data_IF_997991122902
#
_entry.id   IF_997991122902
#
_cell.length_a   1.000
_cell.length_b   1.000
_cell.length_c   1.000
_cell.angle_alpha   90.00
_cell.angle_beta   90.00
_cell.angle_gamma   90.00
#
_symmetry.space_group_name_H-M   'P 1'
#
loop_
_entity.id
_entity.type
_entity.pdbx_description
1 polymer ?
#
# COMPACT_ATOMS: atom_id res chain seq x y z
N UNK A 1 72.29 24.29 -41.15
CA UNK A 1 71.88 22.94 -41.26
C UNK A 1 71.15 23.13 -39.59
N UNK A 2 69.59 23.16 -40.13
CA UNK A 2 68.65 22.50 -38.09
C UNK A 2 68.14 21.54 -38.29
N UNK A 3 68.20 20.62 -37.45
CA UNK A 3 67.80 19.49 -37.38
C UNK A 3 66.85 19.51 -36.53
N UNK A 4 65.38 19.42 -36.91
CA UNK A 4 64.15 18.71 -36.04
C UNK A 4 64.05 17.72 -35.92
N UNK A 5 63.62 17.36 -34.57
CA UNK A 5 63.63 16.24 -33.83
C UNK A 5 61.94 16.25 -33.68
N UNK A 6 61.21 15.15 -34.05
CA UNK A 6 59.90 15.64 -33.87
C UNK A 6 59.51 13.57 -32.85
N UNK A 7 59.42 14.58 -32.27
CA UNK A 7 59.13 13.57 -30.88
C UNK A 7 57.62 13.14 -31.10
N UNK A 8 57.00 11.59 -31.21
CA UNK A 8 55.86 11.30 -31.32
C UNK A 8 55.59 10.70 -30.15
N UNK A 9 54.13 11.21 -29.39
CA UNK A 9 53.75 10.89 -28.18
C UNK A 9 52.65 9.85 -28.65
N UNK A 10 52.58 8.47 -28.08
CA UNK A 10 51.68 7.74 -28.75
C UNK A 10 50.90 7.60 -27.12
N UNK A 11 49.69 8.19 -27.07
CA UNK A 11 48.35 8.40 -26.31
C UNK A 11 47.78 6.62 -26.20
N UNK A 12 48.31 6.15 -25.29
CA UNK A 12 47.68 4.82 -24.67
C UNK A 12 46.27 5.14 -24.19
N UNK A 13 45.35 4.69 -24.77
CA UNK A 13 43.79 4.56 -24.38
C UNK A 13 43.71 3.33 -23.27
N UNK A 14 43.69 3.49 -22.00
CA UNK A 14 43.54 2.72 -21.15
C UNK A 14 41.54 2.62 -21.22
N UNK A 15 40.92 1.33 -21.90
CA UNK A 15 40.39 0.87 -21.85
C UNK A 15 39.38 0.49 -20.30
N UNK A 16 38.87 1.43 -20.24
CA UNK A 16 37.86 1.69 -19.14
C UNK A 16 36.78 0.89 -19.20
N UNK A 17 36.77 -0.46 -18.36
CA UNK A 17 35.76 -1.59 -18.50
C UNK A 17 34.38 -1.13 -17.65
N UNK A 18 33.34 -1.28 -17.76
CA UNK A 18 32.34 -0.41 -17.58
C UNK A 18 31.99 -0.85 -16.09
N UNK A 19 31.24 -0.68 -15.22
CA UNK A 19 31.21 -0.93 -13.53
C UNK A 19 30.49 -2.22 -13.74
N UNK A 20 30.26 -3.27 -13.20
CA UNK A 20 29.25 -3.80 -12.81
C UNK A 20 27.96 -3.67 -12.68
N UNK A 21 27.11 -4.19 -13.46
CA UNK A 21 25.29 -3.94 -13.09
C UNK A 21 25.33 -3.72 -11.33
N UNK A 22 24.60 -2.80 -11.31
CA UNK A 22 24.05 -3.13 -9.37
C UNK A 22 23.70 -4.09 -9.15
N UNK A 23 24.08 -4.98 -8.41
CA UNK A 23 23.16 -6.14 -8.00
C UNK A 23 22.20 -5.84 -6.92
N UNK A 24 20.91 -6.62 -7.97
CA UNK A 24 19.71 -6.50 -7.58
C UNK A 24 19.43 -6.53 -6.00
N UNK A 25 19.00 -5.20 -5.19
CA UNK A 25 19.34 -5.32 -3.94
C UNK A 25 17.79 -5.80 -3.69
N UNK A 26 17.67 -7.01 -2.70
CA UNK A 26 16.77 -8.02 -2.31
C UNK A 26 15.51 -6.69 -1.58
N UNK A 27 14.48 -7.26 -2.36
CA UNK A 27 13.65 -6.04 -1.62
C UNK A 27 13.08 -7.03 -0.47
N UNK A 28 13.00 -5.88 0.93
CA UNK A 28 12.94 -6.32 1.91
C UNK A 28 11.77 -7.18 2.39
N UNK A 29 12.28 -7.71 2.91
CA UNK A 29 11.35 -9.15 3.87
C UNK A 29 9.79 -8.65 3.99
N UNK A 30 9.10 -9.14 3.77
CA UNK A 30 7.49 -8.81 4.20
C UNK A 30 7.37 -8.96 5.88
N UNK A 31 6.90 -7.94 6.49
CA UNK A 31 6.58 -7.50 7.52
C UNK A 31 5.66 -8.84 8.43
N UNK A 32 4.75 -9.15 7.49
CA UNK A 32 4.23 -10.13 7.52
C UNK A 32 3.79 -11.07 6.64
N UNK A 33 3.25 -12.28 6.85
CA UNK A 33 3.22 -13.54 5.80
C UNK A 33 2.11 -13.97 5.87
N UNK A 34 0.97 -14.40 4.82
CA UNK A 34 0.16 -15.14 4.53
C UNK A 34 -0.63 -15.97 5.77
N UNK A 35 0.70 -16.73 6.76
CA UNK A 35 -0.14 -17.35 7.91
C UNK A 35 -0.53 -16.17 8.68
N UNK A 36 0.20 -15.04 9.13
CA UNK A 36 -0.54 -13.85 10.11
C UNK A 36 -1.75 -13.40 9.28
N UNK A 37 -1.94 -13.27 8.31
CA UNK A 37 -3.50 -12.94 7.45
C UNK A 37 -4.28 -14.16 7.66
N UNK A 38 -4.04 -15.48 7.48
CA UNK A 38 -4.72 -16.03 7.87
C UNK A 38 -5.17 -16.39 9.20
N UNK A 39 -4.66 -16.27 10.44
CA UNK A 39 -4.92 -16.36 11.48
C UNK A 39 -5.53 -14.57 11.74
N UNK A 40 -5.82 -13.78 11.48
CA UNK A 40 -6.23 -12.61 11.56
C UNK A 40 -7.73 -12.21 10.54
N UNK A 41 -7.71 -12.97 9.46
CA UNK A 41 -8.29 -12.56 8.95
C UNK A 41 -9.30 -13.74 7.98
N UNK A 42 -8.53 -15.09 7.94
CA UNK A 42 -9.31 -16.23 7.60
C UNK A 42 -8.64 -16.44 6.16
N UNK A 43 -8.68 -17.74 5.70
CA UNK A 43 -8.02 -18.02 4.55
C UNK A 43 -8.66 -17.59 2.80
N UNK A 44 -9.63 -16.78 3.45
CA UNK A 44 -9.78 -16.06 2.01
C UNK A 44 -8.81 -15.03 1.47
N UNK A 45 -8.25 -14.39 2.08
CA UNK A 45 -7.50 -13.22 1.87
C UNK A 45 -5.87 -13.91 1.75
N UNK A 46 -4.87 -13.56 0.96
CA UNK A 46 -3.25 -13.77 0.75
C UNK A 46 -2.41 -12.24 0.13
N UNK A 47 -1.64 -12.44 0.79
CA UNK A 47 -0.21 -11.46 0.55
C UNK A 47 -0.50 -11.32 -0.79
N UNK A 48 -0.70 -9.08 -0.72
CA UNK A 48 -0.53 -9.04 -2.10
C UNK A 48 1.17 -8.51 -2.31
N UNK A 49 1.47 -9.36 -2.91
CA UNK A 49 3.09 -9.54 -3.56
C UNK A 49 3.36 -7.66 -4.46
N UNK A 50 4.17 -7.12 -4.27
CA UNK A 50 4.62 -5.68 -4.85
C UNK A 50 4.45 -4.33 -3.74
N UNK A 51 3.17 -4.33 -3.54
CA UNK A 51 2.90 -2.80 -2.56
C UNK A 51 3.81 -3.05 -1.20
N UNK A 52 4.04 -2.38 -0.35
CA UNK A 52 4.58 -2.61 0.85
C UNK A 52 3.59 -2.19 1.83
N UNK A 53 4.30 -2.81 3.07
CA UNK A 53 3.56 -3.15 4.03
C UNK A 53 4.16 -2.00 4.91
N UNK A 54 2.99 -1.53 5.96
CA UNK A 54 3.54 -0.46 6.78
C UNK A 54 2.80 -0.61 8.37
N UNK A 55 3.61 0.14 9.28
CA UNK A 55 3.43 0.38 10.66
C UNK A 55 3.21 1.72 10.47
N UNK A 56 2.09 2.33 11.50
CA UNK A 56 1.88 3.56 12.18
C UNK A 56 0.88 3.57 12.25
N UNK A 57 0.84 4.70 13.07
CA UNK A 57 -0.18 4.56 14.60
C UNK A 57 -0.97 5.70 13.79
N UNK A 58 -2.74 5.05 12.63
CA UNK A 58 -3.49 5.48 12.03
C UNK A 58 -5.04 5.95 12.81
N UNK A 59 -4.73 5.44 14.08
CA UNK A 59 -6.27 5.97 14.70
C UNK A 59 -5.65 7.11 15.60
N UNK A 60 -4.68 7.38 15.95
CA UNK A 60 -3.80 8.47 16.60
C UNK A 60 -4.12 7.98 18.49
N UNK A 61 -3.91 6.62 18.92
CA UNK A 61 -4.00 6.35 20.21
C UNK A 61 -2.56 6.44 20.88
N UNK A 62 -1.54 6.36 19.96
CA UNK A 62 -0.01 6.12 20.27
C UNK A 62 0.02 4.56 20.47
N UNK A 63 -0.84 4.01 19.91
CA UNK A 63 -0.01 2.54 19.42
C UNK A 63 -0.06 2.41 17.93
N UNK A 64 0.95 1.21 17.50
CA UNK A 64 1.37 0.85 16.04
C UNK A 64 0.21 0.47 15.27
N UNK A 65 -0.31 0.47 14.71
CA UNK A 65 -1.20 -0.31 13.95
C UNK A 65 -0.16 -0.81 12.32
N UNK A 66 -1.27 -2.23 11.57
CA UNK A 66 -0.67 -2.53 10.48
C UNK A 66 -0.92 -2.32 9.09
N UNK A 67 -0.60 -1.82 7.91
CA UNK A 67 -1.75 -2.02 7.12
C UNK A 67 -0.98 -2.70 5.89
N UNK A 68 -1.73 -3.45 5.54
CA UNK A 68 -1.58 -4.68 4.23
C UNK A 68 -2.16 -4.31 3.26
N UNK A 69 -1.72 -4.28 1.94
CA UNK A 69 -2.33 -4.86 0.58
C UNK A 69 -2.20 -6.54 0.54
N UNK A 70 -3.98 -6.45 0.02
CA UNK A 70 -4.25 -8.26 0.19
C UNK A 70 -4.81 -8.24 -0.79
N UNK A 71 -4.94 -9.42 -1.33
CA UNK A 71 -6.02 -10.50 -2.12
C UNK A 71 -7.01 -10.98 -1.82
N UNK A 72 -8.31 -10.66 -1.75
CA UNK A 72 -9.56 -11.31 -0.82
C UNK A 72 -10.29 -12.35 -1.86
N UNK A 73 -10.82 -13.42 -1.83
CA UNK A 73 -11.91 -14.16 -2.83
C UNK A 73 -13.03 -13.50 -2.68
N UNK A 74 -13.53 -13.93 -0.97
CA UNK A 74 -14.85 -13.56 -0.83
C UNK A 74 -14.65 -12.32 0.91
N UNK A 75 -14.73 -11.02 0.71
CA UNK A 75 -14.43 -10.53 1.76
C UNK A 75 -15.69 -10.44 3.06
N UNK A 76 -16.79 -10.91 2.70
CA UNK A 76 -17.94 -11.16 3.96
C UNK A 76 -17.55 -12.32 3.93
N UNK A 77 -17.07 -13.49 3.80
CA UNK A 77 -16.75 -14.20 4.47
C UNK A 77 -15.88 -14.32 5.86
N UNK A 78 -15.92 -14.72 6.69
CA UNK A 78 -15.62 -15.11 7.71
C UNK A 78 -15.13 -14.44 8.27
N UNK A 79 -15.87 -12.73 8.16
CA UNK A 79 -16.27 -11.83 8.87
C UNK A 79 -16.40 -11.57 10.58
N UNK A 80 -17.78 -12.75 10.71
CA UNK A 80 -18.21 -12.56 12.36
C UNK A 80 -16.89 -13.59 13.23
N UNK A 81 -16.40 -14.93 12.49
CA UNK A 81 -15.28 -15.16 13.20
C UNK A 81 -14.35 -14.74 13.48
N UNK A 82 -13.58 -13.82 12.26
CA UNK A 82 -12.35 -13.11 12.35
C UNK A 82 -12.54 -12.10 13.25
N UNK A 83 -13.70 -11.55 13.22
CA UNK A 83 -14.30 -10.18 14.03
C UNK A 83 -13.28 -9.27 13.35
N UNK A 84 -13.99 -9.27 11.93
CA UNK A 84 -13.29 -7.65 11.27
C UNK A 84 -14.56 -6.76 10.78
N UNK A 85 -14.19 -5.71 10.65
CA UNK A 85 -15.39 -4.77 9.74
C UNK A 85 -14.68 -4.61 8.24
N UNK A 86 -15.88 -5.10 7.45
CA UNK A 86 -15.28 -4.88 5.96
C UNK A 86 -16.32 -3.18 5.94
N UNK A 87 -15.54 -2.68 4.97
CA UNK A 87 -15.67 -0.93 4.40
C UNK A 87 -15.86 -1.13 2.68
N UNK A 88 -16.26 0.00 2.19
CA UNK A 88 -15.74 0.06 1.01
C UNK A 88 -16.29 1.99 1.27
N UNK A 89 -14.92 2.48 1.77
CA UNK A 89 -15.10 3.61 0.84
C UNK A 89 -15.03 4.91 0.08
N UNK A 90 -15.20 3.80 -0.90
CA UNK A 90 -15.23 4.35 -2.37
C UNK A 90 -16.51 5.19 -2.75
N UNK A 91 -16.86 3.80 -2.42
CA UNK A 91 -18.84 3.62 -2.69
C UNK A 91 -19.48 4.63 -1.86
N UNK A 92 -18.57 4.82 -0.16
CA UNK A 92 -19.29 5.61 0.32
C UNK A 92 -19.06 6.82 0.02
N UNK A 93 -18.15 6.99 -0.65
CA UNK A 93 -17.57 8.41 -0.93
C UNK A 93 -18.76 9.03 -2.26
N UNK A 94 -19.20 7.87 -2.97
CA UNK A 94 -19.57 8.10 -4.45
C UNK A 94 -20.93 8.52 -3.96
N UNK A 95 -21.24 8.46 -2.54
CA UNK A 95 -23.41 8.47 -1.91
C UNK A 95 -23.99 6.97 -1.82
N UNK A 96 -22.45 5.66 -1.68
CA UNK A 96 -23.53 4.39 -1.90
C UNK A 96 -23.61 4.36 -0.06
N UNK A 97 -24.59 4.64 0.22
CA UNK A 97 -24.73 4.03 1.96
C UNK A 97 -24.67 2.45 1.62
N UNK A 98 -23.81 1.57 2.77
CA UNK A 98 -23.81 0.31 2.89
C UNK A 98 -23.79 -0.04 2.28
N UNK A 99 -22.56 -1.32 2.47
CA UNK A 99 -22.12 -2.71 1.60
C UNK A 99 -22.94 -3.85 2.62
N UNK A 100 -24.27 -4.16 1.75
CA UNK A 100 -25.71 -4.80 1.83
C UNK A 100 -24.98 -6.07 1.39
N UNK A 101 -24.74 -5.98 0.21
CA UNK A 101 -23.96 -7.62 -0.89
C UNK A 101 -23.04 -6.51 -1.59
N UNK A 102 -21.90 -7.35 -1.62
CA UNK A 102 -21.01 -7.26 -2.50
C UNK A 102 -21.33 -8.39 -3.49
N UNK A 103 -21.90 -8.38 -4.53
CA UNK A 103 -22.22 -9.69 -5.83
C UNK A 103 -20.90 -9.68 -6.49
N UNK A 104 -20.24 -8.14 -7.02
CA UNK A 104 -19.11 -8.01 -7.31
C UNK A 104 -18.07 -7.35 -6.63
N UNK A 105 -16.90 -8.17 -6.23
CA UNK A 105 -16.28 -7.92 -5.64
C UNK A 105 -14.74 -7.30 -6.59
N UNK A 106 -14.30 -6.52 -6.81
CA UNK A 106 -13.54 -5.53 -7.46
C UNK A 106 -13.93 -5.78 -9.29
N UNK A 107 -13.41 -4.81 -9.75
CA UNK A 107 -12.90 -4.91 -11.14
C UNK A 107 -12.87 -5.94 -12.38
N UNK A 108 -13.56 -6.15 -12.83
CA UNK A 108 -13.69 -7.27 -14.37
C UNK A 108 -12.09 -7.46 -14.52
N UNK A 109 -11.07 -6.36 -14.41
CA UNK A 109 -9.74 -6.71 -14.78
C UNK A 109 -9.37 -7.56 -13.58
N UNK A 110 -8.79 -8.57 -14.31
CA UNK A 110 -7.97 -9.79 -13.06
C UNK A 110 -7.04 -9.37 -12.20
N UNK A 111 -6.18 -8.11 -12.69
CA UNK A 111 -5.02 -7.88 -11.88
C UNK A 111 -5.74 -7.04 -10.82
N UNK A 112 -6.70 -6.24 -10.69
CA UNK A 112 -7.33 -6.18 -9.65
C UNK A 112 -8.38 -6.57 -8.88
N UNK A 113 -8.99 -7.31 -9.29
CA UNK A 113 -9.93 -8.48 -8.76
C UNK A 113 -9.30 -8.83 -7.22
N UNK A 114 -10.13 -8.24 -6.44
CA UNK A 114 -10.30 -9.51 -5.09
C UNK A 114 -9.13 -8.02 -4.46
N UNK A 115 -8.60 -6.94 -4.94
CA UNK A 115 -6.93 -6.37 -3.89
C UNK A 115 -8.48 -5.20 -3.21
N UNK A 116 -7.24 -5.37 -1.45
CA UNK A 116 -8.21 -4.93 -0.41
C UNK A 116 -7.28 -4.28 -0.23
N UNK A 117 -6.94 -3.64 0.82
CA UNK A 117 -6.19 -3.20 2.24
C UNK A 117 -7.00 -4.14 3.67
N UNK A 118 -6.47 -4.62 4.07
CA UNK A 118 -6.37 -5.46 5.43
C UNK A 118 -5.32 -4.23 6.68
N UNK A 119 -6.20 -3.44 7.35
CA UNK A 119 -5.79 -2.83 8.87
C UNK A 119 -5.86 -3.63 9.80
N UNK A 120 -4.69 -3.44 10.62
CA UNK A 120 -5.11 -4.10 12.15
C UNK A 120 -4.73 -2.89 13.08
N UNK A 121 -5.90 -2.24 14.21
CA UNK A 121 -5.20 -1.45 15.03
C UNK A 121 -5.02 -2.41 15.95
N UNK A 122 -3.82 -1.35 16.43
CA UNK A 122 -2.80 -2.13 17.94
C UNK A 122 -3.19 -1.62 18.67
N UNK A 123 -3.44 -2.77 20.26
CA UNK A 123 -3.27 -2.45 21.26
C UNK A 123 -1.98 -3.01 22.20
N UNK A 124 -1.96 -2.24 23.30
CA UNK A 124 -1.00 -2.19 23.90
C UNK A 124 0.75 -2.54 23.80
N UNK A 125 1.31 -2.73 24.47
CA UNK A 125 2.70 -2.88 24.14
C UNK A 125 2.88 -3.33 22.81
N UNK A 126 2.01 -4.79 23.03
CA UNK A 126 2.65 -5.86 21.58
C UNK A 126 1.99 -4.89 20.47
N UNK A 127 1.17 -3.68 20.27
CA UNK A 127 0.86 -3.00 19.14
C UNK A 127 -0.50 -4.28 18.06
N UNK A 128 0.02 -4.11 16.84
CA UNK A 128 -0.32 -4.74 15.68
C UNK A 128 -0.28 -6.12 16.04
N UNK A 129 0.83 -6.69 16.53
CA UNK A 129 1.30 -7.65 16.60
C UNK A 129 0.87 -8.60 18.31
N UNK A 130 -0.49 -7.99 19.24
CA UNK A 130 -1.23 -8.40 20.08
C UNK A 130 -2.40 -9.32 19.47
N UNK A 131 -2.54 -10.52 20.63
CA UNK A 131 -3.03 -11.81 19.85
C UNK A 131 -4.81 -11.58 19.95
N UNK A 132 -5.44 -10.02 20.51
CA UNK A 132 -6.48 -9.46 20.43
C UNK A 132 -6.45 -8.00 19.78
N UNK A 133 -6.00 -7.70 18.61
CA UNK A 133 -6.12 -6.63 17.94
C UNK A 133 -7.71 -5.61 18.85
N UNK A 134 -7.43 -4.29 18.66
CA UNK A 134 -7.88 -3.39 18.93
C UNK A 134 -9.20 -3.37 18.20
N UNK A 135 -9.37 -3.12 16.80
CA UNK A 135 -9.62 -3.87 15.64
C UNK A 135 -9.15 -4.07 14.58
N UNK A 136 -10.27 -4.29 13.62
CA UNK A 136 -9.61 -5.22 12.35
C UNK A 136 -10.69 -4.69 11.12
N UNK A 137 -10.11 -4.14 9.90
CA UNK A 137 -10.63 -3.73 8.97
C UNK A 137 -10.24 -4.37 7.67
N UNK A 138 -11.16 -4.59 6.62
CA UNK A 138 -11.45 -5.29 5.05
C UNK A 138 -11.91 -3.68 4.32
N UNK A 139 -10.50 -2.89 3.74
CA UNK A 139 -11.24 -2.40 2.83
C UNK A 139 -11.59 -2.61 1.32
N UNK A 140 -12.66 -2.73 0.70
CA UNK A 140 -12.41 -2.89 -0.75
C UNK A 140 -12.99 -2.01 -1.77
N UNK A 141 -13.13 -2.38 -2.85
CA UNK A 141 -12.78 -1.91 -4.08
C UNK A 141 -12.17 -0.67 -4.41
N UNK A 142 -10.64 -0.86 -3.94
CA UNK A 142 -9.79 1.00 -3.78
C UNK A 142 -8.86 0.35 -4.88
N UNK A 143 -9.12 1.63 -5.97
CA UNK A 143 -7.89 1.47 -7.04
C UNK A 143 -6.49 2.01 -6.32
N UNK A 144 -5.68 1.08 -6.61
CA UNK A 144 -3.91 1.65 -6.05
C UNK A 144 -3.18 0.68 -7.19
N UNK A 145 -2.00 1.40 -7.48
CA UNK A 145 -0.54 0.46 -7.66
C UNK A 145 0.78 0.55 -6.41
N UNK A 146 0.45 1.95 -5.89
CA UNK A 146 1.11 2.25 -4.86
C UNK A 146 0.78 2.70 -4.13
N UNK A 147 1.44 2.36 -2.82
CA UNK A 147 0.69 3.06 -1.02
C UNK A 147 1.59 3.86 -0.81
N UNK A 148 1.84 4.66 -0.10
CA UNK A 148 2.37 5.34 0.88
C UNK A 148 2.08 5.99 2.38
N UNK A 149 2.20 6.19 3.55
CA UNK A 149 1.68 6.52 4.65
C UNK A 149 2.47 7.76 5.31
N UNK A 150 1.80 8.62 4.99
CA UNK A 150 2.22 10.18 5.23
C UNK A 150 0.74 11.00 5.82
N UNK A 151 1.88 12.37 6.66
CA UNK A 151 0.60 13.48 7.30
C UNK A 151 -0.26 13.77 6.06
N UNK A 152 -1.46 13.94 6.61
CA UNK A 152 -2.29 14.70 6.21
C UNK A 152 -3.26 15.39 7.35
N UNK A 153 -3.17 16.89 6.87
CA UNK A 153 -3.88 18.36 7.31
C UNK A 153 -5.56 17.90 6.73
N UNK A 154 -5.94 18.12 7.98
CA UNK A 154 -7.41 18.45 7.93
C UNK A 154 -7.65 19.21 8.68
N UNK A 155 -9.18 20.08 7.84
CA UNK A 155 -9.09 21.41 8.84
C UNK A 155 -8.74 21.35 10.12
N UNK A 156 -9.43 20.59 11.59
CA UNK A 156 -9.39 20.66 12.60
C UNK A 156 -7.73 20.06 13.64
N UNK A 157 -7.38 19.00 12.24
CA UNK A 157 -5.91 18.43 12.88
C UNK A 157 -5.13 17.71 12.01
N UNK A 158 -4.21 17.19 12.09
CA UNK A 158 -3.39 16.13 11.07
C UNK A 158 -3.78 14.84 11.96
N UNK A 159 -3.86 14.09 10.46
CA UNK A 159 -3.88 12.50 10.88
C UNK A 159 -3.07 11.51 10.02
N UNK A 160 -2.84 10.84 9.98
CA UNK A 160 -1.98 10.05 9.07
C UNK A 160 -3.23 9.25 8.02
N UNK A 161 -2.47 9.47 6.66
CA UNK A 161 -3.22 9.02 5.71
C UNK A 161 -2.43 8.18 4.68
N UNK A 162 -3.18 7.32 4.72
CA UNK A 162 -3.02 6.09 3.14
C UNK A 162 -2.94 6.40 2.11
N UNK A 163 -2.71 7.57 1.03
CA UNK A 163 -2.22 7.78 0.38
C UNK A 163 -2.20 6.55 -1.29
N UNK A 164 -2.42 6.46 -2.03
CA UNK A 164 -2.97 5.89 -2.82
C UNK A 164 -2.64 6.25 -4.54
N UNK A 165 -1.54 5.77 -5.37
CA UNK A 165 -1.65 6.05 -6.57
C UNK A 165 -2.33 5.00 -7.49
N UNK A 166 -2.84 5.80 -8.80
CA UNK A 166 -3.33 4.43 -9.26
C UNK A 166 -2.59 4.94 -10.91
N UNK A 167 -2.05 4.57 -11.88
CA UNK A 167 -1.73 4.89 -13.41
C UNK A 167 -2.92 4.31 -14.04
N UNK A 168 -3.59 4.87 -14.55
CA UNK A 168 -4.29 4.94 -15.45
C UNK A 168 -3.56 4.81 -17.13
N UNK A 169 -4.28 4.90 -18.27
CA UNK A 169 -3.96 5.18 -19.53
C UNK A 169 -3.52 6.78 -19.62
N UNK A 170 -2.98 7.48 -18.95
CA UNK A 170 -2.82 9.09 -19.70
C UNK A 170 -3.36 9.62 -18.44
N UNK A 171 -3.73 9.13 -17.27
CA UNK A 171 -3.94 9.84 -16.00
C UNK A 171 -3.39 9.06 -14.85
N UNK A 172 -2.72 10.03 -13.70
CA UNK A 172 -2.06 9.68 -12.78
C UNK A 172 -3.26 10.02 -11.77
N UNK A 173 -4.29 9.50 -10.92
CA UNK A 173 -5.22 9.93 -10.10
C UNK A 173 -4.70 9.39 -8.78
N UNK A 174 -4.65 10.74 -7.89
CA UNK A 174 -3.85 10.28 -6.24
C UNK A 174 -5.18 10.53 -5.52
N UNK A 175 -5.29 9.36 -4.23
CA UNK A 175 -6.22 9.44 -3.39
C UNK A 175 -5.97 9.45 -2.09
N UNK A 176 -6.66 9.51 -1.22
CA UNK A 176 -5.91 9.56 0.25
C UNK A 176 -7.22 8.31 1.11
N UNK A 177 -6.76 7.53 1.69
CA UNK A 177 -8.02 6.62 3.03
C UNK A 177 -7.44 7.70 4.61
N UNK A 178 -8.42 8.28 5.40
CA UNK A 178 -7.78 8.09 6.63
C UNK A 178 -8.83 8.10 7.49
N UNK A 179 -8.14 7.78 9.09
CA UNK A 179 -9.29 7.66 10.22
C UNK A 179 -10.29 8.82 10.83
N UNK A 180 -11.41 8.63 10.64
CA UNK A 180 -12.17 9.98 10.97
C UNK A 180 -12.61 9.66 11.90
N UNK A 181 -12.58 8.52 13.04
CA UNK A 181 -12.74 8.36 14.38
C UNK A 181 -13.44 7.02 14.42
N UNK A 182 -14.49 6.45 13.53
CA UNK A 182 -15.31 5.85 13.55
C UNK A 182 -14.88 4.37 12.56
N UNK A 183 -14.74 5.08 11.17
CA UNK A 183 -14.58 4.17 9.88
C UNK A 183 -12.98 5.17 9.12
N UNK A 184 -12.85 4.19 7.86
CA UNK A 184 -12.20 4.97 6.96
C UNK A 184 -12.87 5.62 6.18
N UNK A 185 -12.26 6.85 5.94
CA UNK A 185 -12.87 7.74 4.72
C UNK A 185 -11.91 7.90 3.32
N UNK A 186 -12.40 7.62 2.08
CA UNK A 186 -11.61 8.07 0.92
C UNK A 186 -11.73 9.29 0.48
N UNK A 187 -10.95 10.13 0.20
CA UNK A 187 -10.79 11.32 -0.79
C UNK A 187 -9.84 11.46 -1.86
N UNK A 188 -10.81 12.27 -3.24
CA UNK A 188 -9.33 12.35 -4.11
C UNK A 188 -9.05 13.33 -3.53
N UNK A 189 -7.83 13.14 -3.75
CA UNK A 189 -6.63 14.26 -4.19
C UNK A 189 -6.46 15.17 -5.52
N UNK A 190 -6.97 14.90 -6.72
CA UNK A 190 -7.07 14.78 -7.97
C UNK A 190 -6.11 14.17 -8.61
N UNK A 191 -6.51 14.56 -10.27
CA UNK A 191 -5.49 13.96 -11.28
C UNK A 191 -4.43 14.93 -11.88
N UNK A 192 -3.06 14.35 -11.73
CA UNK A 192 -1.98 15.52 -12.92
C UNK A 192 -2.40 14.84 -14.00
N UNK A 193 -3.11 15.73 -14.40
CA UNK A 193 -3.40 15.24 -16.28
C UNK A 193 -1.88 16.30 -17.31
N UNK A 194 -0.58 15.30 -17.55
CA UNK A 194 0.08 15.51 -18.71
C UNK A 194 -0.29 16.27 -19.78
#
# INVERSE_FOLDING_TARGET
MVIVVSVSVSAEQSKKTPPPPPAHAKSPSPLVTDEYIHKQFGDNCSLLQGPAQFVADLDGDGVDDLVIAARCKNPMADQAEYSFTVNDPYDSFMGYSDIKVTSTFASDEPERRGVSLLIVHGTGKDAWRAETPKAKFLLINLPFKTLTVKRLALKKKTVLGIYMEEQGEGENTSSVLFWDGKKYRYQMLGSDME
#
